data_IF_990868208910
#
_entry.id   IF_990868208910
#
_cell.length_a   1.000
_cell.length_b   1.000
_cell.length_c   1.000
_cell.angle_alpha   90.00
_cell.angle_beta   90.00
_cell.angle_gamma   90.00
#
_symmetry.space_group_name_H-M   'P 1'
#
loop_
_entity.id
_entity.type
_entity.pdbx_description
1 polymer ?
#
# COMPACT_ATOMS: atom_id res chain seq x y z
N UNK A 1 -11.65 -19.26 7.51
CA UNK A 1 -12.71 -20.52 7.88
C UNK A 1 -13.52 -19.72 9.18
N UNK A 2 -13.37 -18.23 9.45
CA UNK A 2 -14.44 -18.15 10.93
C UNK A 2 -15.62 -17.05 10.07
N UNK A 3 -15.68 -16.54 8.80
CA UNK A 3 -16.62 -16.13 7.95
C UNK A 3 -17.74 -17.16 7.22
N UNK A 4 -17.65 -18.31 7.21
CA UNK A 4 -18.68 -19.11 6.56
C UNK A 4 -19.55 -19.57 7.76
N UNK A 5 -19.07 -19.89 8.88
CA UNK A 5 -19.83 -20.39 10.17
C UNK A 5 -20.80 -19.10 10.51
N UNK A 6 -19.94 -18.10 10.77
CA UNK A 6 -21.04 -16.45 11.17
C UNK A 6 -22.07 -16.15 10.40
N UNK A 7 -22.47 -16.63 8.80
CA UNK A 7 -23.05 -16.26 8.21
C UNK A 7 -23.28 -17.15 6.99
N UNK A 8 -24.61 -18.23 7.43
CA UNK A 8 -24.27 -19.08 6.69
C UNK A 8 -25.30 -19.02 5.61
N UNK A 9 -25.86 -18.00 5.53
CA UNK A 9 -27.20 -17.80 4.80
C UNK A 9 -26.24 -17.07 3.09
N UNK A 10 -25.83 -16.77 3.55
CA UNK A 10 -24.72 -15.89 2.03
C UNK A 10 -24.01 -16.77 1.09
N UNK A 11 -23.60 -17.99 1.75
CA UNK A 11 -23.28 -18.95 0.94
C UNK A 11 -21.54 -18.83 0.70
N UNK A 12 -20.67 -18.14 1.58
CA UNK A 12 -19.72 -17.43 1.60
C UNK A 12 -18.57 -18.43 1.05
N UNK A 13 -17.31 -17.85 0.21
CA UNK A 13 -16.83 -18.51 -0.47
C UNK A 13 -15.26 -17.76 0.25
N UNK A 14 -14.45 -18.49 0.51
CA UNK A 14 -13.10 -18.10 1.05
C UNK A 14 -12.26 -17.76 -0.01
N UNK A 15 -11.93 -17.98 -1.00
CA UNK A 15 -11.50 -17.75 -2.15
C UNK A 15 -12.08 -16.12 -2.48
N UNK A 16 -12.89 -15.73 -2.43
CA UNK A 16 -13.85 -14.42 -2.59
C UNK A 16 -13.14 -13.40 -1.95
N UNK A 17 -12.81 -13.40 -0.18
CA UNK A 17 -11.89 -12.99 0.50
C UNK A 17 -10.67 -12.76 0.41
N UNK A 18 -9.80 -13.83 -0.51
CA UNK A 18 -8.69 -13.88 -0.61
C UNK A 18 -8.02 -12.77 -1.58
N UNK A 19 -8.94 -13.19 -2.85
CA UNK A 19 -8.28 -11.84 -3.94
C UNK A 19 -9.06 -10.55 -3.51
N UNK A 20 -10.12 -10.50 -2.83
CA UNK A 20 -10.64 -8.91 -2.50
C UNK A 20 -9.12 -8.49 -1.84
N UNK A 21 -8.94 -9.02 -0.59
CA UNK A 21 -7.44 -9.02 0.27
C UNK A 21 -6.12 -8.65 -0.75
N UNK A 22 -6.21 -9.41 -1.73
CA UNK A 22 -4.54 -9.28 -2.67
C UNK A 22 -4.22 -7.79 -3.08
N UNK A 23 -5.41 -7.61 -3.32
CA UNK A 23 -5.07 -5.93 -4.35
C UNK A 23 -5.14 -4.65 -2.98
N UNK A 24 -6.00 -5.22 -1.84
CA UNK A 24 -5.92 -4.47 -0.76
C UNK A 24 -4.77 -3.78 -0.09
N UNK A 25 -4.05 -4.64 -0.15
CA UNK A 25 -2.78 -4.08 0.85
C UNK A 25 -2.00 -3.26 -0.06
N UNK A 26 -1.80 -4.00 -1.30
CA UNK A 26 -0.99 -2.62 -2.30
C UNK A 26 -1.91 -1.79 -2.38
N UNK A 27 -3.15 -1.34 -2.28
CA UNK A 27 -3.83 -0.06 -2.12
C UNK A 27 -3.80 0.59 -1.02
N UNK A 28 -3.51 0.06 0.43
CA UNK A 28 -3.04 0.45 1.77
C UNK A 28 -1.74 1.13 1.62
N UNK A 29 -1.09 0.57 1.17
CA UNK A 29 0.44 0.88 1.53
C UNK A 29 0.93 1.80 0.28
N UNK A 30 0.79 1.56 -0.58
CA UNK A 30 1.38 2.37 -2.37
C UNK A 30 -0.12 3.66 -2.50
N UNK A 31 -0.70 3.80 -1.82
CA UNK A 31 -1.91 4.46 -2.32
C UNK A 31 -2.01 4.91 -3.47
N UNK A 32 -2.77 3.31 -4.19
CA UNK A 32 -2.46 3.52 -6.18
C UNK A 32 -3.73 2.22 -5.94
N UNK A 33 -4.98 2.83 -5.31
CA UNK A 33 -6.23 1.32 -5.34
C UNK A 33 -7.01 1.17 -6.83
N UNK A 34 -6.80 1.90 -7.86
CA UNK A 34 -7.60 1.44 -9.08
C UNK A 34 -6.47 0.40 -9.74
N UNK A 35 -4.65 1.02 -10.03
CA UNK A 35 -3.93 -0.07 -9.93
C UNK A 35 -4.04 -1.31 -9.38
N UNK A 36 -4.03 -1.40 -7.92
CA UNK A 36 -4.30 -2.47 -7.62
C UNK A 36 -5.41 -3.13 -7.78
N UNK A 37 -6.86 -2.77 -8.18
CA UNK A 37 -7.89 -3.61 -8.60
C UNK A 37 -7.30 -4.29 -10.10
N UNK A 38 -6.98 -3.21 -11.24
CA UNK A 38 -6.75 -3.91 -12.30
C UNK A 38 -5.41 -5.08 -12.15
N UNK A 39 -4.58 -4.72 -11.36
CA UNK A 39 -3.77 -5.64 -11.33
C UNK A 39 -4.27 -7.24 -10.94
N UNK A 40 -4.79 -6.86 -9.92
CA UNK A 40 -5.95 -8.35 -9.43
C UNK A 40 -6.89 -8.83 -10.56
N UNK A 41 -7.64 -7.87 -10.96
CA UNK A 41 -8.81 -8.63 -12.18
C UNK A 41 -7.93 -9.36 -12.96
N UNK A 42 -6.88 -9.00 -13.44
CA UNK A 42 -5.81 -8.87 -15.03
C UNK A 42 -5.20 -10.76 -14.71
N UNK A 43 -4.82 -10.26 -13.45
CA UNK A 43 -4.05 -11.92 -12.85
C UNK A 43 -4.83 -13.32 -12.42
N UNK A 44 -6.39 -12.77 -12.33
CA UNK A 44 -7.44 -13.91 -11.54
C UNK A 44 -8.55 -13.91 -12.58
N UNK A 45 -8.49 -13.02 -13.65
CA UNK A 45 -9.86 -12.81 -14.84
C UNK A 45 -10.99 -12.90 -14.51
N UNK A 46 -11.29 -12.70 -13.16
CA UNK A 46 -12.77 -12.76 -12.25
C UNK A 46 -12.78 -10.96 -11.89
N UNK A 47 -13.78 -10.93 -13.11
CA UNK A 47 -14.73 -9.74 -12.83
C UNK A 47 -15.67 -9.32 -12.54
N UNK A 48 -16.57 -10.77 -12.00
CA UNK A 48 -17.50 -10.97 -10.79
C UNK A 48 -17.49 -9.94 -9.38
N UNK A 49 -16.20 -10.11 -8.95
CA UNK A 49 -15.97 -9.82 -8.10
C UNK A 49 -14.85 -8.15 -7.92
N UNK A 50 -15.13 -7.58 -9.13
CA UNK A 50 -14.94 -6.39 -9.37
C UNK A 50 -15.28 -5.18 -8.13
N UNK A 51 -16.94 -5.14 -7.75
CA UNK A 51 -17.09 -4.38 -7.10
C UNK A 51 -16.79 -5.15 -5.82
N UNK A 52 -16.71 -5.64 -4.90
CA UNK A 52 -16.34 -5.93 -3.49
C UNK A 52 -14.96 -6.04 -3.60
N UNK A 53 -14.11 -6.10 -4.27
CA UNK A 53 -12.86 -5.32 -4.56
C UNK A 53 -12.61 -3.80 -4.42
N UNK A 54 -13.21 -3.21 -5.06
CA UNK A 54 -13.31 -1.72 -5.02
C UNK A 54 -13.49 -1.37 -3.74
N UNK A 55 -14.69 -1.37 -3.27
CA UNK A 55 -15.07 -1.59 -1.72
C UNK A 55 -13.96 -2.16 -0.63
N UNK A 56 -13.44 -2.89 -0.85
CA UNK A 56 -12.07 -3.53 0.05
C UNK A 56 -11.13 -2.71 0.13
N UNK A 57 -10.39 -2.29 -1.49
CA UNK A 57 -9.69 -1.32 -2.37
C UNK A 57 -9.71 0.17 -0.87
N UNK A 58 -11.03 0.66 -2.06
CA UNK A 58 -11.21 1.81 -1.33
C UNK A 58 -11.22 2.00 0.02
N UNK A 59 -11.89 0.72 1.25
CA UNK A 59 -11.87 0.61 2.45
C UNK A 59 -10.70 1.03 3.26
N UNK A 60 -9.48 0.32 2.28
CA UNK A 60 -8.55 0.27 3.30
C UNK A 60 -7.70 0.74 2.82
N UNK A 61 -7.92 2.05 1.64
CA UNK A 61 -7.01 2.98 1.48
C UNK A 61 -7.34 4.29 2.23
N UNK A 62 -8.97 4.05 2.93
CA UNK A 62 -9.10 5.02 3.40
C UNK A 62 -8.96 5.10 4.91
N UNK A 63 -9.21 4.02 5.46
CA UNK A 63 -8.61 3.64 6.44
C UNK A 63 -7.01 3.63 6.89
N UNK A 64 -6.50 3.40 5.69
CA UNK A 64 -4.79 4.13 6.51
C UNK A 64 -4.61 5.75 5.77
N UNK A 65 -5.28 6.28 5.62
CA UNK A 65 -5.31 7.86 5.49
C UNK A 65 -5.53 8.55 6.54
N UNK A 66 -6.84 8.01 7.55
CA UNK A 66 -7.55 7.99 8.81
C UNK A 66 -6.40 7.42 9.82
N UNK A 67 -5.66 6.95 9.57
CA UNK A 67 -4.77 6.49 10.96
C UNK A 67 -3.41 7.17 10.41
N UNK A 68 -3.34 8.17 9.55
CA UNK A 68 -2.10 9.04 9.19
C UNK A 68 -1.04 8.22 8.20
N UNK A 69 -1.50 7.02 7.83
CA UNK A 69 -0.37 6.68 6.76
C UNK A 69 -0.11 7.34 5.38
N UNK A 70 1.21 7.37 5.23
CA UNK A 70 1.63 8.05 4.38
C UNK A 70 2.01 6.97 3.09
N UNK A 71 1.85 7.24 2.08
CA UNK A 71 2.45 6.73 0.77
C UNK A 71 3.99 6.00 0.91
N UNK A 72 3.78 4.50 0.67
CA UNK A 72 5.35 3.93 0.60
C UNK A 72 6.12 4.61 -0.02
N UNK A 73 6.18 4.52 -1.16
CA UNK A 73 7.10 5.00 -2.57
C UNK A 73 7.24 6.30 -2.02
N UNK A 74 6.29 7.46 -2.05
CA UNK A 74 6.99 9.21 -1.67
C UNK A 74 7.43 8.70 -0.19
N UNK A 75 7.05 8.09 1.04
CA UNK A 75 8.14 7.93 2.20
C UNK A 75 9.50 7.58 1.71
N UNK A 76 9.72 6.45 1.12
CA UNK A 76 11.09 5.71 0.65
C UNK A 76 11.91 7.42 -0.45
N UNK A 77 11.10 7.72 -1.08
CA UNK A 77 11.91 8.82 -2.08
C UNK A 77 12.26 9.87 -1.13
N UNK A 78 11.22 10.60 0.03
CA UNK A 78 11.82 11.47 0.76
C UNK A 78 13.02 11.09 2.07
N UNK A 79 12.73 9.88 2.27
CA UNK A 79 14.46 9.13 3.00
C UNK A 79 15.44 9.11 2.35
N UNK A 80 15.23 9.06 0.91
CA UNK A 80 16.41 8.86 -0.07
C UNK A 80 16.90 10.02 -0.11
N UNK A 81 16.26 11.14 -0.32
CA UNK A 81 16.47 12.70 -0.60
C UNK A 81 17.45 13.01 0.66
N UNK A 82 16.88 13.05 2.00
CA UNK A 82 17.27 13.17 2.95
C UNK A 82 18.37 12.97 3.11
N UNK A 83 18.63 11.48 2.93
CA UNK A 83 20.30 11.34 3.02
C UNK A 83 20.59 11.71 2.00
N UNK A 84 20.53 12.20 0.49
CA UNK A 84 21.88 12.53 -0.22
C UNK A 84 22.33 14.09 0.34
N UNK A 85 21.12 14.70 0.80
CA UNK A 85 21.21 16.23 1.00
C UNK A 85 22.62 16.15 2.56
N UNK A 86 22.55 15.22 3.09
CA UNK A 86 22.69 14.91 4.21
C UNK A 86 24.52 15.00 4.13
N UNK A 87 25.04 14.18 3.12
CA UNK A 87 25.78 13.40 1.88
C UNK A 87 26.35 14.29 1.55
N UNK A 88 25.69 15.25 0.49
CA UNK A 88 26.32 16.73 0.18
C UNK A 88 26.54 17.59 0.75
N UNK A 89 26.25 18.04 2.25
CA UNK A 89 26.42 18.80 3.44
C UNK A 89 27.62 18.66 3.92
N UNK A 90 27.66 17.58 4.77
CA UNK A 90 29.05 16.68 4.91
C UNK A 90 30.42 16.98 3.82
N UNK A 91 30.19 16.87 2.39
CA UNK A 91 30.91 17.02 1.35
C UNK A 91 31.39 18.56 1.53
N UNK A 92 30.20 19.41 1.38
CA UNK A 92 30.95 20.65 1.29
C UNK A 92 31.48 21.36 2.40
N UNK A 93 31.16 20.74 3.54
CA UNK A 93 32.14 21.66 4.84
C UNK A 93 33.51 21.16 4.26
N UNK A 94 34.49 22.47 4.46
CA UNK A 94 35.91 22.32 4.06
C UNK A 94 36.35 21.58 5.24
N UNK A 95 37.46 20.83 5.15
CA UNK A 95 38.24 20.47 6.12
C UNK A 95 39.10 21.45 6.68
N UNK A 96 38.54 22.31 7.71
CA UNK A 96 38.95 24.10 8.29
C UNK A 96 39.45 23.90 9.46
N UNK A 97 40.67 23.69 10.03
CA UNK A 97 40.75 23.71 11.53
C UNK A 97 41.75 22.53 12.28
N UNK A 98 42.88 22.17 11.75
CA UNK A 98 43.69 21.68 12.37
C UNK A 98 45.43 21.58 11.49
N UNK A 99 45.63 22.93 11.72
CA UNK A 99 46.79 23.51 11.52
C UNK A 99 47.45 24.44 12.67
N UNK A 100 47.91 24.10 14.01
CA UNK A 100 48.38 25.20 14.56
C UNK A 100 48.67 24.17 15.99
#
# INVERSE_FOLDING_TARGET
MAATPLFPAYHLDAGTFAIAGMGALLAASVRAPLTGIVLVLEMTDNYQLILPMIITCLGATLLAQFLGGKPLYSTILQRTLAKQKAEQEAKAQPVGGENT
#
